data_IF_278600212600
#
_entry.id   IF_278600212600
#
_cell.length_a   1.000
_cell.length_b   1.000
_cell.length_c   1.000
_cell.angle_alpha   90.00
_cell.angle_beta   90.00
_cell.angle_gamma   90.00
#
_symmetry.space_group_name_H-M   'P 1'
#
loop_
_entity.id
_entity.type
_entity.pdbx_description
1 polymer ?
#
# COMPACT_ATOMS: atom_id res chain seq x y z
N UNK A 1 3.84 3.59 2.35
CA UNK A 1 2.12 4.26 2.44
C UNK A 1 1.94 5.62 1.14
N UNK A 2 1.66 4.77 -0.24
CA UNK A 2 1.82 5.72 -1.05
C UNK A 2 0.14 6.19 -1.03
N UNK A 3 0.68 7.56 -1.32
CA UNK A 3 -1.15 8.20 -1.31
C UNK A 3 -1.24 8.11 -2.54
N UNK A 4 -3.04 8.83 -2.65
CA UNK A 4 -3.63 9.48 -4.34
C UNK A 4 -3.65 8.27 -5.12
N UNK A 5 -3.50 6.58 -4.61
CA UNK A 5 -4.29 5.72 -5.03
C UNK A 5 -5.64 5.82 -5.48
N UNK A 6 -6.47 6.18 -4.07
CA UNK A 6 -8.06 6.76 -4.50
C UNK A 6 -8.10 7.96 -5.45
N UNK A 7 -7.71 8.98 -4.80
CA UNK A 7 -8.12 10.55 -5.45
C UNK A 7 -7.85 10.41 -6.66
N UNK A 8 -6.71 9.96 -7.01
CA UNK A 8 -6.25 9.87 -9.04
C UNK A 8 -7.33 9.41 -9.94
N UNK A 9 -7.79 8.67 -9.47
CA UNK A 9 -8.74 7.39 -10.06
C UNK A 9 -9.76 8.24 -10.30
N UNK A 10 -10.15 9.76 -9.70
CA UNK A 10 -11.24 10.90 -10.15
C UNK A 10 -10.55 11.91 -10.78
N UNK A 11 -9.67 12.13 -10.90
CA UNK A 11 -9.08 13.33 -11.44
C UNK A 11 -8.72 13.56 -13.01
N UNK A 12 -8.80 12.50 -13.76
CA UNK A 12 -9.38 12.61 -15.04
C UNK A 12 -10.62 13.25 -15.43
N UNK A 13 -11.65 12.55 -14.67
CA UNK A 13 -13.02 13.17 -14.93
C UNK A 13 -13.16 14.56 -14.61
N UNK A 14 -12.26 14.92 -13.27
CA UNK A 14 -12.20 16.35 -13.29
C UNK A 14 -11.49 17.32 -14.28
N UNK A 15 -10.57 17.14 -14.77
CA UNK A 15 -9.96 17.93 -16.44
C UNK A 15 -10.95 17.63 -17.30
N UNK A 16 -11.46 16.68 -17.75
CA UNK A 16 -12.02 16.13 -18.90
C UNK A 16 -13.27 17.05 -18.49
N UNK A 17 -13.99 17.34 -17.62
CA UNK A 17 -15.28 17.89 -17.15
C UNK A 17 -14.69 19.86 -16.99
N UNK A 18 -13.41 20.44 -16.92
CA UNK A 18 -13.20 21.34 -16.64
C UNK A 18 -12.65 22.16 -18.46
N UNK A 19 -12.10 20.95 -19.08
CA UNK A 19 -11.79 21.17 -20.33
C UNK A 19 -13.06 21.30 -21.71
N UNK A 20 -14.23 20.52 -20.93
CA UNK A 20 -15.25 20.73 -21.32
C UNK A 20 -15.70 22.14 -21.69
N UNK A 21 -15.84 22.57 -20.30
CA UNK A 21 -16.74 23.69 -19.81
C UNK A 21 -15.91 25.03 -20.56
N UNK A 22 -14.35 24.70 -20.66
CA UNK A 22 -13.66 25.92 -21.57
C UNK A 22 -13.54 25.58 -23.01
N UNK A 23 -14.71 24.77 -23.40
CA UNK A 23 -14.80 24.74 -24.96
C UNK A 23 -13.75 24.03 -25.59
N UNK A 24 -12.95 23.39 -24.94
CA UNK A 24 -11.51 22.34 -25.02
C UNK A 24 -11.83 20.63 -25.27
N UNK A 25 -12.63 20.86 -26.33
CA UNK A 25 -13.21 19.58 -26.18
C UNK A 25 -12.48 18.30 -26.81
N UNK A 26 -11.41 18.68 -27.69
CA UNK A 26 -10.06 18.17 -28.80
C UNK A 26 -8.81 17.54 -27.17
N UNK A 27 -8.63 18.58 -27.07
CA UNK A 27 -7.52 18.54 -24.96
C UNK A 27 -8.76 17.41 -24.14
N UNK A 28 -9.72 17.47 -24.36
CA UNK A 28 -10.52 16.47 -22.98
C UNK A 28 -10.21 14.92 -23.82
N UNK A 29 -10.27 14.99 -24.38
CA UNK A 29 -10.02 13.74 -24.80
C UNK A 29 -8.98 12.78 -25.06
N UNK A 30 -7.65 14.13 -25.13
CA UNK A 30 -6.28 13.52 -24.55
C UNK A 30 -6.16 13.38 -23.57
N UNK A 31 -6.69 13.49 -22.36
CA UNK A 31 -7.07 13.00 -21.08
C UNK A 31 -7.11 11.12 -20.24
N UNK A 32 -6.30 10.93 -20.51
CA UNK A 32 -6.28 9.26 -20.45
C UNK A 32 -6.70 8.88 -19.13
N UNK A 33 -7.39 7.83 -19.15
CA UNK A 33 -8.12 7.28 -18.14
C UNK A 33 -7.17 6.59 -16.57
N UNK A 34 -7.37 6.76 -15.95
CA UNK A 34 -6.85 6.64 -14.90
C UNK A 34 -7.61 5.85 -13.65
N UNK A 35 -7.39 4.55 -13.40
CA UNK A 35 -7.96 4.11 -11.77
C UNK A 35 -7.15 3.15 -11.41
N UNK A 36 -5.92 3.92 -10.61
CA UNK A 36 -5.35 3.02 -9.58
C UNK A 36 -5.88 2.80 -8.26
N UNK A 37 -6.87 3.23 -8.06
CA UNK A 37 -7.62 2.39 -6.60
C UNK A 37 -7.84 1.02 -7.28
N UNK A 38 -8.54 0.69 -8.49
CA UNK A 38 -9.18 -0.41 -8.84
C UNK A 38 -8.00 -1.31 -9.09
N UNK A 39 -6.36 -0.85 -9.31
CA UNK A 39 -5.42 -1.44 -9.71
C UNK A 39 -4.77 -2.33 -8.24
N UNK A 40 -4.98 -1.17 -7.16
CA UNK A 40 -4.26 -1.06 -5.89
C UNK A 40 -5.35 -2.21 -4.99
N UNK A 41 -6.62 -2.80 -5.18
CA UNK A 41 -7.70 -3.37 -4.45
C UNK A 41 -7.32 -4.32 -5.32
N UNK A 42 -7.17 -4.47 -6.67
CA UNK A 42 -6.80 -5.76 -7.28
C UNK A 42 -5.53 -6.83 -6.81
N UNK A 43 -4.65 -5.73 -6.34
CA UNK A 43 -3.37 -6.54 -5.36
C UNK A 43 -3.94 -6.92 -4.09
N UNK A 44 -4.54 -5.98 -3.74
CA UNK A 44 -4.73 -6.75 -2.04
C UNK A 44 -5.61 -8.02 -1.88
N UNK A 45 -6.99 -8.19 -2.96
CA UNK A 45 -7.83 -8.80 -3.45
C UNK A 45 -6.66 -10.42 -3.58
N UNK A 46 -5.85 -10.36 -4.91
CA UNK A 46 -5.22 -11.25 -4.61
C UNK A 46 -4.29 -11.88 -3.55
N UNK A 47 -3.75 -11.06 -3.09
CA UNK A 47 -2.93 -11.27 -1.82
C UNK A 47 -3.84 -11.93 -0.89
N UNK A 48 -5.47 -11.41 -0.43
CA UNK A 48 -6.51 -12.45 0.52
C UNK A 48 -6.83 -13.46 0.01
N UNK A 49 -7.06 -13.46 -1.50
CA UNK A 49 -6.90 -15.07 -2.14
C UNK A 49 -5.87 -16.10 -1.92
N UNK A 50 -4.86 -15.31 -1.84
CA UNK A 50 -3.80 -16.42 -1.53
C UNK A 50 -3.35 -16.72 -0.27
N UNK A 51 -3.80 -15.89 0.77
CA UNK A 51 -3.88 -16.14 2.20
C UNK A 51 -5.14 -17.72 2.54
N UNK A 52 -5.93 -17.71 1.47
CA UNK A 52 -7.01 -18.74 1.51
C UNK A 52 -7.69 -19.31 2.54
N UNK A 53 -8.24 -17.73 3.48
CA UNK A 53 -9.17 -18.11 4.43
C UNK A 53 -10.19 -16.98 4.07
N UNK A 54 -11.52 -17.67 4.27
CA UNK A 54 -12.85 -16.73 3.26
C UNK A 54 -13.40 -16.16 4.80
N UNK A 55 -12.68 -16.64 6.04
CA UNK A 55 -13.27 -15.76 7.52
C UNK A 55 -12.47 -14.17 7.42
N UNK A 56 -11.51 -14.70 6.84
CA UNK A 56 -9.90 -13.48 7.11
C UNK A 56 -10.79 -12.34 6.58
N UNK A 57 -9.80 -11.21 6.96
CA UNK A 57 -10.09 -9.82 6.39
C UNK A 57 -8.94 -8.81 6.53
N UNK A 58 -9.23 -8.10 5.07
CA UNK A 58 -8.08 -6.76 5.20
C UNK A 58 -8.09 -5.79 5.89
N UNK A 59 -7.05 -5.84 7.17
CA UNK A 59 -6.91 -4.96 8.07
C UNK A 59 -6.02 -3.37 7.22
N UNK A 60 -6.64 -2.80 7.45
CA UNK A 60 -6.23 -1.16 7.36
C UNK A 60 -5.72 -0.49 8.50
N UNK A 61 -3.95 -0.48 8.59
CA UNK A 61 -3.74 0.48 9.54
C UNK A 61 -3.66 1.58 9.50
N UNK A 62 -3.77 2.40 9.97
CA UNK A 62 -4.39 3.85 9.62
C UNK A 62 -3.94 4.81 11.10
N UNK A 63 -4.54 6.07 10.74
CA UNK A 63 -3.65 7.25 11.91
C UNK A 63 -4.86 7.21 12.50
N UNK A 64 -4.64 8.32 13.93
CA UNK A 64 -6.18 8.77 14.30
C UNK A 64 -6.98 9.67 13.86
N UNK A 65 -6.32 10.62 13.20
CA UNK A 65 -6.71 11.64 12.48
C UNK A 65 -6.70 11.40 10.78
N UNK A 66 -7.40 10.95 10.41
CA UNK A 66 -7.11 10.80 8.78
C UNK A 66 -7.76 11.96 7.89
N UNK A 67 -6.90 13.04 7.36
CA UNK A 67 -7.53 14.30 6.78
C UNK A 67 -7.71 13.77 4.93
N UNK A 68 -6.77 12.50 4.87
CA UNK A 68 -6.96 11.85 3.21
C UNK A 68 -7.66 10.60 3.24
N UNK A 69 -9.06 10.53 4.17
CA UNK A 69 -9.36 9.09 4.33
C UNK A 69 -9.74 8.92 3.29
N UNK A 70 -10.52 9.86 2.47
CA UNK A 70 -11.34 9.42 1.18
C UNK A 70 -10.58 8.52 -0.04
N UNK A 71 -8.84 9.15 0.45
CA UNK A 71 -8.09 8.47 -0.57
C UNK A 71 -8.00 6.87 -0.64
N UNK A 72 -8.53 6.35 1.17
CA UNK A 72 -8.18 5.32 1.20
C UNK A 72 -9.65 4.47 1.33
N UNK A 73 -11.04 5.02 1.23
CA UNK A 73 -11.88 4.58 0.99
C UNK A 73 -12.55 4.30 -0.29
N UNK A 74 -11.71 4.87 -1.13
CA UNK A 74 -11.76 4.36 -3.00
C UNK A 74 -11.31 3.13 -3.35
N UNK A 75 -9.99 2.61 -2.04
CA UNK A 75 -9.66 1.27 -2.42
C UNK A 75 -10.71 0.52 -1.84
N UNK A 76 -11.00 1.35 -0.48
CA UNK A 76 -11.67 -0.25 0.26
C UNK A 76 -13.30 -0.37 -0.12
N UNK A 77 -13.91 0.46 -0.99
CA UNK A 77 -14.97 0.40 -2.13
C UNK A 77 -14.47 -0.32 -2.77
N UNK A 78 -13.81 -0.77 -3.73
CA UNK A 78 -13.40 -1.58 -4.29
C UNK A 78 -12.72 -3.11 -4.13
N UNK A 79 -12.64 -3.28 -2.79
CA UNK A 79 -12.74 -4.34 -1.76
C UNK A 79 -13.36 -4.80 -1.45
N UNK A 80 -14.97 -3.56 -1.51
CA UNK A 80 -16.29 -4.36 -0.66
C UNK A 80 -16.98 -4.67 -2.07
N UNK A 81 -16.38 -3.95 -3.34
CA UNK A 81 -17.53 -4.85 -4.17
C UNK A 81 -16.95 -6.18 -4.90
N UNK A 82 -15.79 -6.34 -4.59
CA UNK A 82 -14.95 -7.56 -4.41
C UNK A 82 -15.91 -8.63 -3.00
N UNK A 83 -16.71 -8.38 -2.69
CA UNK A 83 -17.43 -8.54 -1.11
C UNK A 83 -16.22 -9.46 -0.32
N UNK A 84 -14.65 -8.94 -0.08
CA UNK A 84 -13.68 -8.94 1.01
C UNK A 84 -13.79 -7.62 1.68
N UNK A 85 -14.18 -8.57 2.66
CA UNK A 85 -13.90 -7.39 3.98
C UNK A 85 -13.21 -6.41 4.42
N UNK A 86 -13.32 -5.39 4.90
CA UNK A 86 -12.10 -4.58 5.47
C UNK A 86 -12.73 -3.88 6.58
N UNK A 87 -11.02 -4.13 7.77
CA UNK A 87 -11.39 -3.21 8.90
C UNK A 87 -10.47 -2.25 9.12
N UNK A 88 -10.63 -1.53 9.70
CA UNK A 88 -9.74 -0.35 10.18
C UNK A 88 -9.28 -0.23 11.61
N UNK A 89 -7.81 -0.06 11.79
CA UNK A 89 -7.03 0.08 12.80
C UNK A 89 -6.24 0.56 13.18
N UNK A 90 -5.52 1.23 14.36
CA UNK A 90 -4.83 1.96 15.09
C UNK A 90 -3.82 1.16 15.74
N UNK A 91 -2.35 1.32 15.89
CA UNK A 91 -1.73 1.03 16.33
C UNK A 91 -2.15 0.18 17.77
N UNK A 92 -2.71 1.27 18.17
CA UNK A 92 -3.23 0.91 19.56
C UNK A 92 -4.46 0.14 19.54
N UNK A 93 -5.24 -0.29 18.68
CA UNK A 93 -6.33 -1.02 19.08
C UNK A 93 -5.34 -2.76 19.12
N UNK A 94 -4.50 -2.92 17.64
CA UNK A 94 -3.55 -3.70 17.44
C UNK A 94 -2.79 -4.08 18.82
N UNK A 95 -2.47 -3.22 19.49
CA UNK A 95 -1.46 -3.75 21.18
C UNK A 95 -2.80 -3.98 21.89
N UNK A 96 -3.71 -3.31 22.11
CA UNK A 96 -5.01 -3.90 22.81
C UNK A 96 -5.41 -5.43 22.36
N UNK A 97 -5.78 -5.32 21.49
CA UNK A 97 -6.65 -6.51 21.09
C UNK A 97 -5.65 -7.79 19.80
N UNK A 98 -4.54 -7.43 19.57
CA UNK A 98 -3.81 -8.12 18.45
C UNK A 98 -3.35 -9.40 19.37
N UNK A 99 -3.59 -10.40 18.68
CA UNK A 99 -2.67 -11.79 19.08
C UNK A 99 -2.37 -12.72 17.94
N UNK A 100 -1.36 -13.62 17.65
CA UNK A 100 -1.29 -14.27 16.94
C UNK A 100 -1.54 -16.13 17.84
N UNK A 101 -2.17 -17.16 17.53
CA UNK A 101 -2.88 -18.09 17.52
C UNK A 101 -1.25 -19.05 16.95
N UNK A 102 -1.75 -20.52 17.54
CA UNK A 102 -0.36 -21.43 17.46
C UNK A 102 0.40 -21.55 16.44
N UNK A 103 -0.54 -21.03 15.48
CA UNK A 103 -0.17 -21.21 13.63
C UNK A 103 0.32 -19.75 12.96
N UNK A 104 0.41 -19.06 14.03
CA UNK A 104 1.37 -17.53 13.69
C UNK A 104 -0.06 -16.73 12.74
N UNK A 105 -1.50 -17.44 12.73
CA UNK A 105 -2.28 -16.66 12.01
C UNK A 105 -2.85 -15.41 13.08
N UNK A 106 -3.19 -14.01 12.37
CA UNK A 106 -3.38 -12.63 12.94
C UNK A 106 -4.49 -12.66 13.56
N UNK A 107 -4.86 -12.33 14.66
CA UNK A 107 -6.06 -11.73 14.86
C UNK A 107 -6.11 -10.34 15.76
N UNK A 108 -7.07 -9.53 15.26
CA UNK A 108 -7.22 -8.06 16.03
C UNK A 108 -9.12 -8.02 15.99
N UNK A 109 -9.53 -7.81 17.48
CA UNK A 109 -10.55 -7.57 17.82
C UNK A 109 -11.62 -9.11 17.40
N UNK A 110 -10.94 -10.05 17.76
CA UNK A 110 -11.39 -11.44 17.09
C UNK A 110 -11.76 -11.63 15.52
N UNK A 111 -10.98 -11.03 14.98
CA UNK A 111 -11.11 -11.22 13.52
C UNK A 111 -9.85 -11.85 12.74
N UNK A 112 -9.92 -12.72 12.42
CA UNK A 112 -8.71 -13.38 11.26
C UNK A 112 -8.28 -12.46 10.59
N UNK A 113 -6.83 -12.07 10.34
CA UNK A 113 -6.52 -10.86 9.24
C UNK A 113 -5.48 -11.89 8.34
N UNK A 114 -5.72 -11.17 6.90
CA UNK A 114 -5.50 -11.71 5.75
C UNK A 114 -4.15 -10.98 5.45
N UNK A 115 -4.53 -9.86 5.35
CA UNK A 115 -3.44 -8.59 4.88
C UNK A 115 -3.69 -7.61 5.72
N UNK A 116 -2.42 -6.71 6.34
CA UNK A 116 -2.12 -5.80 6.74
C UNK A 116 -1.68 -4.74 5.77
N UNK A 117 -2.77 -3.94 5.46
CA UNK A 117 -2.26 -2.53 4.30
C UNK A 117 -1.95 -1.29 5.73
N UNK A 118 -0.69 -1.05 4.92
CA UNK A 118 -0.15 0.18 5.75
C UNK A 118 -0.34 1.34 5.18
N UNK A 119 -1.00 2.39 6.23
CA UNK A 119 -1.43 3.54 5.94
C UNK A 119 -0.87 4.22 6.97
N UNK A 120 0.41 3.75 8.12
CA UNK A 120 0.78 4.65 8.84
C UNK A 120 1.99 3.95 9.34
N UNK A 121 2.65 4.27 10.53
CA UNK A 121 3.64 3.68 10.33
C UNK A 121 5.01 3.60 9.57
N UNK A 122 5.14 5.05 8.68
CA UNK A 122 6.53 5.26 8.47
C UNK A 122 6.90 6.59 8.59
N UNK A 123 6.27 7.24 9.44
CA UNK A 123 7.21 8.38 10.56
C UNK A 123 7.17 7.78 12.15
N UNK A 124 9.17 8.22 12.23
CA UNK A 124 8.86 7.92 13.95
C UNK A 124 7.72 8.58 15.02
N UNK A 125 6.97 9.51 14.51
CA UNK A 125 6.12 9.95 15.42
C UNK A 125 4.65 9.03 14.84
N UNK A 126 4.73 8.08 14.65
CA UNK A 126 3.18 7.11 14.45
C UNK A 126 3.38 6.40 15.45
N UNK A 127 4.35 6.07 16.20
CA UNK A 127 5.23 4.91 16.65
C UNK A 127 5.02 6.09 18.51
N UNK A 128 3.69 6.09 19.03
CA UNK A 128 3.32 7.09 20.14
C UNK A 128 3.83 6.57 21.23
N UNK A 129 3.97 4.67 21.52
CA UNK A 129 4.35 4.33 22.50
C UNK A 129 5.08 2.76 22.23
N UNK A 130 5.85 2.15 23.38
CA UNK A 130 6.21 0.83 23.37
C UNK A 130 5.48 -0.20 22.34
N UNK A 131 4.79 -0.28 22.96
CA UNK A 131 3.18 -1.27 22.73
C UNK A 131 3.08 -0.81 20.86
N UNK A 132 3.71 0.35 20.31
CA UNK A 132 3.32 0.34 18.71
C UNK A 132 4.27 -0.65 18.25
N UNK A 133 5.20 -0.80 18.55
CA UNK A 133 6.64 -1.33 18.34
C UNK A 133 6.40 -2.88 18.38
N UNK A 134 5.70 -3.00 19.41
CA UNK A 134 5.28 -4.55 19.49
C UNK A 134 4.25 -5.16 18.72
N UNK A 135 3.39 -4.29 18.51
CA UNK A 135 2.12 -4.52 17.12
C UNK A 135 2.81 -4.38 16.09
N UNK A 136 3.44 -3.47 15.63
CA UNK A 136 4.63 -3.60 14.49
C UNK A 136 4.99 -5.08 14.52
N UNK A 137 5.81 -5.24 15.09
CA UNK A 137 6.73 -6.93 15.22
C UNK A 137 5.39 -7.77 15.29
N UNK A 138 4.58 -7.87 16.08
CA UNK A 138 3.42 -9.06 15.74
C UNK A 138 3.01 -9.02 14.90
N UNK A 139 2.47 -8.15 14.12
CA UNK A 139 2.03 -8.18 12.59
C UNK A 139 3.44 -8.75 11.89
N UNK A 140 4.39 -8.16 11.96
CA UNK A 140 5.08 -8.98 10.91
C UNK A 140 5.69 -10.33 10.83
N UNK A 141 5.83 -11.00 12.34
CA UNK A 141 5.71 -12.48 13.10
C UNK A 141 4.48 -12.98 12.08
N UNK A 142 3.70 -12.62 11.51
CA UNK A 142 2.33 -13.27 11.22
C UNK A 142 2.40 -13.78 10.10
N UNK A 143 1.21 -14.61 9.93
CA UNK A 143 0.82 -15.46 8.32
C UNK A 143 0.39 -14.53 7.56
N UNK A 144 -0.06 -12.87 8.04
CA UNK A 144 -0.66 -11.73 7.05
C UNK A 144 0.39 -11.70 6.08
N UNK A 145 -0.15 -11.29 5.03
CA UNK A 145 0.37 -10.62 3.96
C UNK A 145 0.78 -9.14 4.51
N UNK A 146 1.72 -8.55 4.52
CA UNK A 146 2.27 -7.30 5.06
C UNK A 146 2.40 -6.55 3.47
N UNK A 147 1.74 -5.42 3.71
CA UNK A 147 1.54 -4.34 2.49
C UNK A 147 2.01 -3.25 2.81
N UNK A 148 3.34 -2.65 3.05
CA UNK A 148 4.71 -3.28 2.93
C UNK A 148 5.28 -4.37 4.09
N UNK A 149 5.88 -5.33 3.76
CA UNK A 149 6.73 -6.07 4.74
C UNK A 149 7.80 -4.78 5.18
N UNK A 150 8.57 -5.64 6.23
CA UNK A 150 9.58 -4.63 6.65
C UNK A 150 11.01 -4.91 5.70
N UNK A 151 11.05 -5.64 5.31
CA UNK A 151 11.84 -5.66 3.96
C UNK A 151 11.55 -4.43 2.51
N UNK A 152 10.60 -4.64 2.29
CA UNK A 152 10.05 -3.80 1.09
C UNK A 152 10.16 -1.92 1.49
N UNK A 153 9.57 -1.84 3.02
CA UNK A 153 9.84 -0.78 3.77
C UNK A 153 11.17 -0.33 3.65
N UNK A 154 11.97 -1.07 4.23
CA UNK A 154 13.53 -0.85 3.95
C UNK A 154 14.16 -0.49 2.70
N UNK A 155 13.89 -1.20 1.59
CA UNK A 155 14.03 -0.98 0.24
C UNK A 155 13.62 0.49 -0.18
N UNK A 156 12.70 1.09 0.52
CA UNK A 156 11.71 2.33 0.08
C UNK A 156 13.21 4.06 0.46
N UNK A 157 13.99 3.44 1.57
CA UNK A 157 14.76 4.41 2.18
C UNK A 157 15.32 5.16 1.16
N UNK A 158 15.61 6.33 1.07
CA UNK A 158 16.64 7.10 0.41
C UNK A 158 18.56 6.76 0.59
N UNK A 159 18.56 5.76 1.35
CA UNK A 159 20.04 5.40 1.73
C UNK A 159 19.92 4.17 0.44
N UNK A 160 19.06 3.33 0.52
CA UNK A 160 19.02 2.24 -0.91
C UNK A 160 18.87 2.81 -1.98
N UNK A 161 18.15 3.79 -2.09
CA UNK A 161 18.07 4.26 -3.30
C UNK A 161 19.45 5.29 -4.14
N UNK A 162 20.49 5.62 -2.87
CA UNK A 162 21.33 5.90 -3.55
C UNK A 162 22.51 4.80 -3.65
N UNK A 163 22.19 3.70 -3.01
CA UNK A 163 22.97 2.65 -2.67
C UNK A 163 22.73 1.70 -4.33
N UNK A 164 21.60 1.79 -4.96
CA UNK A 164 21.20 1.29 -5.83
C UNK A 164 21.83 1.84 -7.05
N UNK A 165 22.46 3.27 -6.95
CA UNK A 165 22.94 3.73 -8.40
C UNK A 165 24.29 3.50 -8.25
N UNK A 166 24.68 2.81 -7.62
CA UNK A 166 26.45 2.45 -7.29
C UNK A 166 26.51 1.31 -8.77
N UNK A 167 27.78 1.73 -9.46
CA UNK A 167 28.35 0.62 -10.22
C UNK A 167 28.11 -0.40 -9.50
N UNK A 168 27.76 -1.60 -10.65
CA UNK A 168 27.77 -3.04 -10.10
C UNK A 168 26.94 -3.48 -9.18
N UNK A 169 25.91 -2.78 -8.90
CA UNK A 169 24.85 -3.09 -7.66
C UNK A 169 23.47 -3.11 -8.26
N UNK A 170 23.42 -2.54 -9.19
CA UNK A 170 21.63 -2.90 -9.56
C UNK A 170 21.94 -3.85 -10.54
N UNK A 171 23.22 -4.26 -11.18
CA UNK A 171 23.49 -5.73 -12.19
C UNK A 171 23.28 -6.94 -11.03
N UNK A 172 23.71 -6.78 -9.60
CA UNK A 172 23.40 -7.84 -8.59
C UNK A 172 22.16 -8.00 -8.66
N UNK A 173 21.14 -7.67 -8.63
CA UNK A 173 19.58 -7.59 -8.33
C UNK A 173 18.69 -8.00 -9.96
N UNK A 174 19.61 -7.77 -11.15
CA UNK A 174 19.11 -8.03 -12.42
C UNK A 174 20.13 -8.90 -13.53
N UNK A 175 21.01 -10.08 -12.88
CA UNK A 175 21.73 -10.62 -13.43
C UNK A 175 22.13 -11.02 -15.30
N UNK A 176 20.56 -11.35 -15.58
CA UNK A 176 20.50 -11.97 -16.96
C UNK A 176 19.58 -10.74 -17.71
N UNK A 177 19.09 -9.68 -17.04
CA UNK A 177 18.30 -8.40 -17.90
C UNK A 177 19.25 -6.97 -18.07
N UNK A 178 19.73 -6.78 -19.13
CA UNK A 178 20.96 -5.69 -19.30
C UNK A 178 20.18 -5.07 -19.90
N UNK A 179 18.87 -4.61 -20.59
CA UNK A 179 17.93 -4.35 -20.76
C UNK A 179 17.02 -3.33 -19.66
N UNK A 180 16.69 -3.79 -18.98
CA UNK A 180 16.26 -3.24 -17.23
C UNK A 180 17.13 -2.32 -17.21
N UNK A 181 18.49 -3.27 -16.86
CA UNK A 181 19.22 -2.31 -16.05
C UNK A 181 19.38 -1.00 -16.57
N UNK A 182 19.60 -1.15 -18.02
CA UNK A 182 19.91 -0.07 -18.55
C UNK A 182 18.22 1.05 -18.71
N UNK A 183 17.33 0.60 -18.92
CA UNK A 183 16.26 1.36 -18.52
C UNK A 183 16.39 2.00 -17.31
N UNK A 184 16.20 1.15 -16.14
CA UNK A 184 16.22 1.73 -14.79
C UNK A 184 16.89 2.68 -14.33
N UNK A 185 18.68 2.46 -14.83
CA UNK A 185 19.82 3.12 -14.87
C UNK A 185 19.60 4.79 -15.96
N UNK A 186 18.89 4.85 -16.64
CA UNK A 186 18.42 5.71 -17.46
C UNK A 186 17.40 6.57 -16.79
N UNK A 187 16.79 6.42 -15.67
CA UNK A 187 16.02 7.13 -14.81
C UNK A 187 16.60 7.53 -13.21
N UNK A 188 17.87 7.52 -13.32
CA UNK A 188 18.99 7.99 -12.07
C UNK A 188 19.23 9.33 -12.70
N UNK A 189 19.38 10.12 -11.26
CA UNK A 189 19.74 11.47 -11.54
C UNK A 189 21.19 11.96 -11.86
N UNK A 190 22.15 10.64 -11.27
CA UNK A 190 23.42 10.83 -11.30
C UNK A 190 23.62 10.76 -9.48
N UNK A 191 24.81 10.55 -9.42
CA UNK A 191 25.36 10.98 -7.46
C UNK A 191 26.94 11.71 -8.06
#
# INVERSE_FOLDING_TARGET
AASFGGLSSRTPNVHRHILKVADRLEESKLILNNNPAAGLAKGLAMAWELYGSERAVVMFLVEDIQRNIYDHRYVENELWARNIRVIRRQFEDVSRSGYLDQNKRLFVDGQEIAVVYFRNGYMPHNYKLEQSWEARLMMERSCAVKCPDISTHLVGTKKVQQELARPGVLESFFPDEPETVTQIRATFAGL
#
